data_IF_328413121939
#
_entry.id   IF_328413121939
#
_cell.length_a   1.000
_cell.length_b   1.000
_cell.length_c   1.000
_cell.angle_alpha   90.00
_cell.angle_beta   90.00
_cell.angle_gamma   90.00
#
_symmetry.space_group_name_H-M   'P 1'
#
loop_
_entity.id
_entity.type
_entity.pdbx_description
1 polymer ?
#
# COMPACT_ATOMS: atom_id res chain seq x y z
N UNK A 1 2.12 18.51 -7.19
CA UNK A 1 1.36 19.66 -6.12
C UNK A 1 0.23 20.02 -5.33
N UNK A 2 -0.51 18.99 -5.35
CA UNK A 2 -2.35 18.62 -5.36
C UNK A 2 -2.67 18.85 -3.82
N UNK A 3 -2.03 18.53 -2.48
CA UNK A 3 -2.16 18.51 -0.80
C UNK A 3 -1.57 19.30 -0.50
N UNK A 4 -2.14 20.82 -0.12
CA UNK A 4 -1.49 21.63 1.18
C UNK A 4 -1.61 21.07 2.48
N UNK A 5 -0.85 20.50 2.76
CA UNK A 5 -1.21 19.86 4.54
C UNK A 5 -1.95 20.82 5.57
N UNK A 6 -2.05 22.25 5.27
CA UNK A 6 -3.15 23.31 5.71
C UNK A 6 -4.42 23.52 5.49
N UNK A 7 -4.34 22.91 4.32
CA UNK A 7 -5.90 22.89 4.34
C UNK A 7 -6.64 21.54 3.57
N UNK A 8 -6.45 20.40 3.94
CA UNK A 8 -6.26 19.29 3.55
C UNK A 8 -6.20 18.36 5.12
N UNK A 9 -7.01 18.52 6.06
CA UNK A 9 -7.04 17.54 7.03
C UNK A 9 -6.88 15.99 6.91
N UNK A 10 -5.80 15.86 6.07
CA UNK A 10 -5.64 13.96 5.67
C UNK A 10 -4.64 13.58 5.94
N UNK A 11 -4.23 12.41 6.94
CA UNK A 11 -2.60 11.88 7.06
C UNK A 11 -3.41 10.75 6.82
N UNK A 12 -1.88 9.65 6.67
CA UNK A 12 -1.91 8.28 6.47
C UNK A 12 -2.19 7.41 8.06
N UNK A 13 -2.98 6.99 7.96
CA UNK A 13 -3.61 5.84 8.96
C UNK A 13 -1.70 5.19 9.36
N UNK A 14 -1.16 4.99 8.40
CA UNK A 14 0.39 4.37 8.63
C UNK A 14 1.42 4.75 9.32
N UNK A 15 2.16 4.25 10.39
CA UNK A 15 3.24 4.82 10.73
C UNK A 15 4.06 4.13 9.66
N UNK A 16 3.88 3.22 9.12
CA UNK A 16 4.63 2.69 7.99
C UNK A 16 5.40 3.75 6.65
N UNK A 17 6.56 3.68 7.04
CA UNK A 17 7.45 4.41 6.27
C UNK A 17 8.16 4.00 4.82
N UNK A 18 7.30 2.90 4.54
CA UNK A 18 7.35 2.39 2.92
C UNK A 18 6.77 1.29 3.07
N UNK A 19 5.99 0.54 2.00
CA UNK A 19 5.07 0.22 0.84
C UNK A 19 6.05 -1.01 0.50
N UNK A 20 7.46 -1.14 0.69
CA UNK A 20 8.48 -2.10 0.25
C UNK A 20 8.28 -3.10 0.80
N UNK A 21 8.27 -3.34 2.11
CA UNK A 21 8.19 -4.66 2.26
C UNK A 21 6.72 -5.38 2.02
N UNK A 22 5.66 -5.01 1.92
CA UNK A 22 4.72 -5.18 1.56
C UNK A 22 4.97 -5.91 -0.05
N UNK A 23 5.42 -5.10 -1.10
CA UNK A 23 5.62 -5.08 -2.37
C UNK A 23 7.04 -6.48 -2.70
N UNK A 24 7.79 -6.43 -1.54
CA UNK A 24 8.84 -7.33 -1.52
C UNK A 24 8.01 -8.85 -1.59
N UNK A 25 7.34 -9.51 -0.49
CA UNK A 25 6.25 -9.99 -0.07
C UNK A 25 5.63 -10.23 -1.08
N UNK A 26 4.31 -9.92 -1.69
CA UNK A 26 3.94 -10.26 -3.00
C UNK A 26 4.76 -10.57 -4.16
N UNK A 27 5.35 -10.27 -4.61
CA UNK A 27 6.65 -10.27 -5.66
C UNK A 27 7.40 -11.33 -5.45
N UNK A 28 7.49 -12.10 -4.02
CA UNK A 28 8.20 -13.15 -3.79
C UNK A 28 6.98 -14.45 -3.61
N UNK A 29 5.73 -14.42 -3.72
CA UNK A 29 4.69 -15.04 -3.70
C UNK A 29 4.16 -15.43 -5.10
N UNK A 30 4.46 -13.77 -6.02
CA UNK A 30 4.13 -14.18 -7.64
C UNK A 30 5.09 -15.28 -8.08
N UNK A 31 7.03 -14.94 -7.85
CA UNK A 31 7.61 -15.43 -8.33
C UNK A 31 7.70 -17.18 -7.56
N UNK A 32 6.67 -17.66 -6.33
CA UNK A 32 6.76 -18.68 -6.05
C UNK A 32 5.94 -19.34 -6.92
N UNK A 33 4.86 -18.71 -6.85
CA UNK A 33 3.62 -20.03 -7.95
C UNK A 33 3.99 -20.23 -9.28
N UNK A 34 4.98 -18.85 -10.29
CA UNK A 34 5.22 -19.28 -11.12
C UNK A 34 6.23 -20.23 -11.22
N UNK A 35 7.60 -20.32 -10.00
CA UNK A 35 8.45 -21.46 -10.02
C UNK A 35 7.54 -22.83 -9.94
N UNK A 36 6.23 -22.77 -9.01
CA UNK A 36 5.72 -24.00 -8.62
C UNK A 36 4.71 -24.53 -9.91
N UNK A 37 4.80 -23.96 -11.01
CA UNK A 37 3.08 -24.27 -11.77
C UNK A 37 4.31 -25.43 -13.18
N UNK A 38 3.34 -26.25 -13.04
CA UNK A 38 3.38 -27.38 -14.25
C UNK A 38 3.26 -26.89 -15.61
N UNK A 39 4.37 -26.96 -16.47
CA UNK A 39 4.37 -26.38 -18.09
C UNK A 39 3.24 -26.98 -18.53
N UNK A 40 3.07 -28.26 -18.60
CA UNK A 40 1.97 -28.80 -19.38
C UNK A 40 0.68 -28.69 -19.30
N UNK A 41 0.44 -28.06 -17.81
CA UNK A 41 -1.30 -27.01 -17.90
C UNK A 41 -1.30 -25.59 -17.84
N UNK A 42 -0.11 -25.54 -18.08
CA UNK A 42 0.23 -23.60 -17.33
C UNK A 42 -0.81 -22.92 -17.58
N UNK A 43 -1.78 -22.41 -16.78
CA UNK A 43 -2.11 -21.16 -16.65
C UNK A 43 -1.62 -20.04 -16.32
N UNK A 44 -1.11 -19.65 -16.60
CA UNK A 44 -0.53 -17.94 -16.32
C UNK A 44 -1.25 -17.42 -15.25
N UNK A 45 -1.11 -17.40 -13.67
CA UNK A 45 -1.64 -16.93 -12.93
C UNK A 45 -1.62 -14.96 -13.07
N UNK A 46 -2.93 -14.98 -13.00
CA UNK A 46 -3.59 -13.30 -12.67
C UNK A 46 -2.22 -12.53 -12.02
N UNK A 47 -2.36 -11.64 -12.65
CA UNK A 47 -1.16 -10.54 -12.05
C UNK A 47 -2.33 -9.85 -10.98
N UNK A 48 -3.44 -9.24 -10.95
CA UNK A 48 -4.15 -9.02 -9.87
C UNK A 48 -4.26 -9.83 -8.70
N UNK A 49 -4.04 -11.23 -8.78
CA UNK A 49 -4.07 -12.31 -7.54
C UNK A 49 -3.45 -12.20 -6.52
N UNK A 50 -1.92 -11.02 -6.65
CA UNK A 50 -0.71 -10.46 -5.63
C UNK A 50 -1.09 -9.25 -6.10
N UNK A 51 -0.77 -8.96 -4.48
CA UNK A 51 -0.81 -7.68 -4.28
C UNK A 51 -1.91 -6.43 -3.77
N UNK A 52 -2.98 -6.81 -3.63
CA UNK A 52 -4.10 -6.33 -3.03
C UNK A 52 -3.72 -4.96 -2.81
N UNK A 53 -3.89 -3.96 -3.63
CA UNK A 53 -3.95 -2.62 -3.30
C UNK A 53 -4.20 -1.92 -1.77
N UNK A 54 -5.56 -2.52 -1.24
CA UNK A 54 -5.91 -2.10 -0.20
C UNK A 54 -5.20 -2.78 0.90
N UNK A 55 -4.36 -3.57 1.05
CA UNK A 55 -3.91 -4.88 2.29
C UNK A 55 -2.59 -4.02 2.48
N UNK A 56 -2.00 -2.67 1.83
CA UNK A 56 -0.80 -2.71 1.10
C UNK A 56 -0.20 -1.93 3.26
N UNK A 57 0.93 -1.89 3.28
CA UNK A 57 1.41 -1.55 4.83
C UNK A 57 0.59 0.61 4.93
N UNK A 58 0.80 1.18 3.97
CA UNK A 58 0.45 2.65 3.71
C UNK A 58 -1.13 2.62 3.57
N UNK A 59 -1.58 1.65 3.26
CA UNK A 59 -3.47 2.11 3.34
C UNK A 59 -4.09 2.08 4.39
N UNK A 60 -4.97 3.23 4.47
CA UNK A 60 -5.55 3.77 4.96
C UNK A 60 -5.35 5.32 4.98
N UNK A 61 -6.31 6.47 4.90
CA UNK A 61 -6.43 7.61 4.96
C UNK A 61 -7.11 8.49 6.39
N UNK A 62 -6.73 8.90 7.34
CA UNK A 62 -7.81 9.20 8.21
C UNK A 62 -7.40 10.66 8.06
N UNK A 63 -8.67 11.21 8.17
CA UNK A 63 -9.33 12.65 8.21
C UNK A 63 -8.92 13.02 10.20
N UNK A 64 -7.43 14.00 10.01
CA UNK A 64 -7.85 14.71 11.15
C UNK A 64 -8.30 15.68 11.58
N UNK A 65 -8.79 16.04 12.90
CA UNK A 65 -9.32 17.10 13.40
C UNK A 65 -8.07 18.19 13.31
N UNK A 66 -8.75 19.36 12.92
CA UNK A 66 -7.31 19.86 13.06
C UNK A 66 -7.31 20.75 14.21
N UNK A 67 -8.39 20.82 15.18
CA UNK A 67 -8.24 21.21 16.05
C UNK A 67 -7.26 20.32 17.14
N UNK A 68 -7.48 19.37 16.87
CA UNK A 68 -6.89 18.34 17.98
C UNK A 68 -5.28 18.16 17.96
N UNK A 69 -4.71 18.02 16.33
CA UNK A 69 -3.67 18.43 15.68
C UNK A 69 -3.51 19.12 15.02
N UNK A 70 -3.34 20.67 15.78
CA UNK A 70 -2.34 21.77 14.74
C UNK A 70 -1.54 21.21 14.18
N UNK A 71 -0.20 20.72 14.81
CA UNK A 71 1.11 20.48 14.31
C UNK A 71 1.27 19.37 13.10
N UNK A 72 0.12 18.48 13.16
CA UNK A 72 0.69 17.73 11.85
C UNK A 72 -0.12 18.17 10.82
N UNK A 73 -1.12 19.09 10.55
CA UNK A 73 -1.21 20.46 9.75
C UNK A 73 -0.64 21.36 9.08
N UNK A 74 0.84 21.75 10.43
CA UNK A 74 2.22 22.54 10.22
C UNK A 74 2.99 21.99 9.05
N UNK A 75 3.84 22.73 8.66
CA UNK A 75 5.04 22.61 7.80
C UNK A 75 6.26 22.68 7.68
#
# INVERSE_FOLDING_TARGET
>A
MSRSRRKTPITGITKAESDKRFKKVEHKRARQKLKAADLTEYTQPDPKAFGNPWASDKDGKQRIDPDKFPDLMRK
#
